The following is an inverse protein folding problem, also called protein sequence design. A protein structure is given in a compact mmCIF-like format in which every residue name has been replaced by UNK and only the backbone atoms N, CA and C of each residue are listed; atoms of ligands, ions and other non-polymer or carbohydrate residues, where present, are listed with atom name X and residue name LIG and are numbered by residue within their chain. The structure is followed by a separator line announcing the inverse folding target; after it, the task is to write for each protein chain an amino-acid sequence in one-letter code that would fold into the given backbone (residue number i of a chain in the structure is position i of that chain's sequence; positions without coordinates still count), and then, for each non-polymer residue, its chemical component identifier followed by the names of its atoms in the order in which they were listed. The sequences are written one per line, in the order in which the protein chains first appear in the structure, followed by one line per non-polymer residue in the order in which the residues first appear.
data_IF_079514920195
#
_entry.id   IF_079514920195
#
_cell.length_a   1.000
_cell.length_b   1.000
_cell.length_c   1.000
_cell.angle_alpha   90.00
_cell.angle_beta   90.00
_cell.angle_gamma   90.00
#
_symmetry.space_group_name_H-M   'P 1'
#
loop_
_entity.id
_entity.type
_entity.pdbx_description
1 polymer ?
#
# COMPACT_ATOMS: atom_id res chain seq x y z
N UNK A 1 13.49 -17.42 -14.08
CA UNK A 1 11.79 -17.54 -13.71
C UNK A 1 11.97 -16.69 -12.20
N UNK A 2 10.97 -15.79 -12.60
CA UNK A 2 11.28 -14.51 -11.73
C UNK A 2 10.29 -14.84 -10.71
N UNK A 3 10.81 -15.29 -9.59
CA UNK A 3 9.93 -15.16 -8.23
C UNK A 3 9.78 -13.95 -7.36
N UNK A 4 8.58 -13.19 -8.50
CA UNK A 4 8.16 -11.86 -7.99
C UNK A 4 7.13 -11.90 -8.17
N UNK A 5 5.85 -12.84 -9.12
CA UNK A 5 4.31 -13.05 -9.42
C UNK A 5 3.70 -13.76 -7.79
N UNK A 6 3.90 -14.12 -6.81
CA UNK A 6 3.76 -14.45 -5.87
C UNK A 6 3.92 -13.20 -4.36
N UNK A 7 4.11 -11.95 -4.87
CA UNK A 7 4.12 -10.73 -3.71
C UNK A 7 3.74 -9.78 -4.29
N UNK A 8 2.35 -9.70 -4.86
CA UNK A 8 1.50 -8.19 -4.73
C UNK A 8 0.32 -8.49 -3.86
N UNK A 9 0.33 -8.10 -2.45
CA UNK A 9 -0.60 -7.18 -2.29
C UNK A 9 -0.09 -6.09 -1.08
N UNK A 10 0.39 -4.82 -1.46
CA UNK A 10 0.36 -4.17 -0.64
C UNK A 10 -0.78 -2.61 -0.94
N UNK A 11 -1.66 -2.40 -0.67
CA UNK A 11 -2.54 -1.23 -0.27
C UNK A 11 -2.70 -1.15 1.23
N UNK A 12 -1.64 -0.62 1.79
CA UNK A 12 -1.71 0.49 2.77
C UNK A 12 -2.30 1.49 2.72
N UNK A 13 -3.66 1.72 2.97
CA UNK A 13 -4.17 3.39 3.20
C UNK A 13 -3.68 3.86 4.79
N UNK A 14 -2.47 3.81 4.47
CA UNK A 14 -2.43 4.73 5.88
C UNK A 14 -2.58 6.32 5.49
N UNK A 15 -3.33 7.69 6.18
CA UNK A 15 -3.47 8.71 5.82
C UNK A 15 -2.18 9.35 6.64
N UNK A 16 -1.29 9.94 6.44
CA UNK A 16 -0.34 11.04 6.89
C UNK A 16 -0.58 11.93 5.93
N UNK A 17 -1.06 13.38 6.73
CA UNK A 17 -1.05 14.50 5.77
C UNK A 17 -0.75 15.71 6.92
N UNK A 18 0.27 16.10 6.11
CA UNK A 18 0.77 17.22 6.63
C UNK A 18 -0.70 18.36 6.39
N UNK A 19 -0.61 19.61 7.21
CA UNK A 19 -2.10 20.55 7.12
C UNK A 19 -3.41 20.08 6.73
N UNK A 20 -3.93 19.60 7.76
CA UNK A 20 -5.12 18.95 8.40
C UNK A 20 -5.63 17.91 7.37
N UNK A 21 -6.49 16.83 8.20
CA UNK A 21 -6.90 15.90 8.09
C UNK A 21 -8.40 15.52 7.57
N UNK A 22 -8.90 15.15 6.50
CA UNK A 22 -10.35 14.83 6.98
C UNK A 22 -10.57 13.90 7.88
N UNK A 23 -11.36 13.75 8.46
CA UNK A 23 -11.29 12.38 9.77
C UNK A 23 -11.85 11.18 8.69
N UNK A 24 -10.71 10.74 8.14
CA UNK A 24 -10.53 9.41 7.18
C UNK A 24 -11.63 8.20 8.34
N UNK A 25 -12.37 7.57 8.28
CA UNK A 25 -13.25 6.45 8.58
C UNK A 25 -12.18 5.22 7.84
N UNK A 26 -11.52 4.30 9.13
CA UNK A 26 -10.61 2.98 8.06
C UNK A 26 -12.18 2.47 7.80
N UNK A 27 -12.43 2.18 6.30
CA UNK A 27 -13.43 1.76 5.38
C UNK A 27 -12.19 1.86 4.61
N UNK A 28 -11.58 0.51 4.47
CA UNK A 28 -10.79 0.17 3.03
C UNK A 28 -11.15 -1.21 2.27
N UNK A 29 -11.72 -1.10 1.38
CA UNK A 29 -11.74 -2.61 0.76
C UNK A 29 -10.36 -2.72 -0.28
N UNK A 30 -10.32 -4.16 0.56
CA UNK A 30 -9.46 -4.86 -0.26
C UNK A 30 -9.79 -5.92 -1.18
N UNK A 31 -9.59 -5.45 -2.20
CA UNK A 31 -9.92 -5.89 -3.32
C UNK A 31 -8.50 -7.23 -4.08
N UNK A 32 -8.49 -8.27 -3.90
CA UNK A 32 -7.53 -8.98 -4.02
C UNK A 32 -7.79 -10.08 -4.99
N UNK A 33 -6.76 -10.78 -5.72
CA UNK A 33 -7.37 -11.19 -6.96
C UNK A 33 -5.49 -12.13 -6.34
N UNK A 34 -6.50 -13.39 -5.25
CA UNK A 34 -5.00 -14.59 -4.65
C UNK A 34 -5.41 -15.98 -5.28
N UNK A 35 -5.27 -15.97 -6.17
CA UNK A 35 -5.49 -17.20 -6.44
C UNK A 35 -4.78 -18.20 -6.24
N UNK A 36 -4.16 -18.37 -5.13
CA UNK A 36 -3.36 -19.54 -4.58
C UNK A 36 -3.28 -19.40 -3.20
N UNK A 37 -4.57 -18.68 -2.17
CA UNK A 37 -4.89 -18.18 -0.87
C UNK A 37 -3.56 -17.92 -0.06
N UNK A 38 -2.98 -17.36 -0.52
CA UNK A 38 -1.85 -16.68 0.14
C UNK A 38 -2.01 -15.84 1.50
N UNK A 39 -3.23 -15.00 1.31
CA UNK A 39 -3.86 -13.82 2.65
C UNK A 39 -4.67 -14.98 3.43
N UNK A 40 -4.84 -15.97 2.89
CA UNK A 40 -5.14 -16.95 4.23
C UNK A 40 -4.19 -17.72 5.23
N UNK A 41 -3.39 -17.79 4.84
CA UNK A 41 -2.16 -18.15 4.84
C UNK A 41 -1.11 -16.80 6.29
N UNK A 42 -1.43 -15.66 5.69
CA UNK A 42 -0.53 -14.52 6.56
C UNK A 42 -1.23 -13.98 7.72
N UNK A 43 -2.05 -14.58 8.49
CA UNK A 43 -2.86 -14.31 9.98
C UNK A 43 -3.10 -12.71 10.24
N UNK A 44 -3.37 -11.55 9.22
CA UNK A 44 -3.21 -10.40 9.57
C UNK A 44 -4.10 -9.87 10.09
N UNK A 45 -5.13 -10.43 10.55
CA UNK A 45 -6.03 -9.90 11.22
C UNK A 45 -7.04 -11.06 11.40
N UNK A 46 -6.72 -11.86 12.61
CA UNK A 46 -7.25 -13.37 12.56
C UNK A 46 -7.68 -13.66 13.96
N UNK A 47 -7.56 -12.72 14.97
CA UNK A 47 -8.01 -13.05 16.61
C UNK A 47 -9.49 -12.47 16.61
N UNK A 48 -10.27 -13.30 15.64
CA UNK A 48 -11.62 -13.40 16.23
C UNK A 48 -12.41 -13.45 17.55
N UNK A 49 -11.83 -13.60 18.47
CA UNK A 49 -12.05 -13.51 19.94
C UNK A 49 -11.89 -12.12 20.61
N UNK A 50 -10.93 -11.47 19.48
CA UNK A 50 -10.77 -9.74 20.32
C UNK A 50 -12.10 -8.90 19.45
N UNK A 51 -11.90 -8.91 18.23
CA UNK A 51 -12.70 -8.09 17.65
C UNK A 51 -13.42 -8.40 16.77
N UNK A 52 -14.99 -8.38 16.20
CA UNK A 52 -16.33 -8.61 15.66
C UNK A 52 -15.82 -8.15 14.39
N UNK A 53 -15.36 -9.34 13.49
CA UNK A 53 -14.74 -9.03 11.68
C UNK A 53 -15.67 -9.84 11.08
N UNK A 54 -16.04 -9.13 10.14
CA UNK A 54 -16.84 -9.66 8.83
C UNK A 54 -16.35 -9.12 7.45
N UNK A 55 -15.82 -10.41 6.52
CA UNK A 55 -15.47 -10.08 5.33
C UNK A 55 -15.89 -11.21 4.37
N UNK A 56 -15.99 -10.28 3.02
CA UNK A 56 -17.01 -11.20 2.36
C UNK A 56 -15.65 -11.16 0.96
N UNK A 57 -15.35 -12.31 0.11
CA UNK A 57 -14.71 -12.75 -0.79
C UNK A 57 -15.88 -13.22 -2.07
N UNK A 58 -15.56 -12.27 -3.13
CA UNK A 58 -15.88 -12.51 -4.52
C UNK A 58 -15.21 -12.30 -5.98
N UNK A 59 -15.63 -13.55 -6.76
CA UNK A 59 -14.98 -12.78 -8.00
C UNK A 59 -15.82 -13.20 -8.85
N UNK A 60 -15.32 -12.60 -10.17
CA UNK A 60 -16.18 -12.96 -11.51
C UNK A 60 -15.76 -14.19 -12.13
N UNK A 61 -16.86 -15.43 -12.58
CA UNK A 61 -16.22 -16.56 -13.01
C UNK A 61 -15.86 -16.91 -14.29
N UNK A 62 -16.51 -15.61 -15.43
CA UNK A 62 -15.67 -15.68 -16.78
C UNK A 62 -14.50 -14.57 -16.73
N UNK A 63 -14.48 -13.87 -16.08
CA UNK A 63 -12.62 -12.80 -16.06
C UNK A 63 -11.96 -13.49 -14.91
N UNK A 64 -11.06 -14.58 -15.09
CA UNK A 64 -10.81 -14.99 -14.53
C UNK A 64 -9.19 -15.01 -15.19
N UNK A 65 -7.91 -14.76 -14.58
CA UNK A 65 -6.57 -15.23 -14.90
C UNK A 65 -6.04 -16.44 -14.95
N UNK A 66 -6.90 -17.37 -15.50
CA UNK A 66 -6.03 -18.56 -15.78
C UNK A 66 -5.49 -19.01 -17.01
N UNK A 67 -5.72 -18.27 -17.74
CA UNK A 67 -5.40 -18.07 -19.50
C UNK A 67 -4.86 -17.26 -20.07
N UNK A 68 -5.95 -15.99 -19.39
CA UNK A 68 -6.08 -14.46 -20.12
C UNK A 68 -5.69 -13.80 -18.70
N UNK A 69 -5.13 -12.76 -19.25
CA UNK A 69 -5.26 -11.35 -17.85
C UNK A 69 -6.60 -11.40 -17.85
N UNK A 70 -7.33 -10.97 -16.29
CA UNK A 70 -8.37 -11.07 -15.88
C UNK A 70 -8.57 -9.60 -16.07
N UNK A 71 -9.72 -9.20 -16.67
CA UNK A 71 -10.27 -7.80 -17.14
C UNK A 71 -12.01 -7.76 -17.01
N UNK A 72 -12.26 -7.75 -15.74
CA UNK A 72 -13.84 -7.37 -15.37
C UNK A 72 -14.13 -6.35 -14.43
N UNK A 73 -14.96 -5.73 -13.57
CA UNK A 73 -15.12 -5.34 -13.06
C UNK A 73 -14.02 -5.00 -12.06
N UNK A 74 -13.43 -6.24 -11.54
CA UNK A 74 -12.31 -6.37 -10.44
C UNK A 74 -10.85 -5.64 -11.34
N UNK A 75 -10.63 -5.80 -12.13
CA UNK A 75 -9.71 -5.28 -13.15
C UNK A 75 -9.91 -3.55 -12.98
N UNK A 76 -10.90 -3.23 -13.55
CA UNK A 76 -11.68 -1.70 -13.83
C UNK A 76 -11.03 -1.13 -12.52
N UNK A 77 -11.77 -1.37 -11.17
CA UNK A 77 -11.70 -1.34 -10.18
C UNK A 77 -10.31 -0.50 -9.71
N UNK A 78 -9.44 -2.09 -9.81
CA UNK A 78 -7.80 -1.73 -9.25
C UNK A 78 -7.25 -0.69 -10.50
N UNK A 79 -7.97 0.15 -11.56
CA UNK A 79 -7.14 0.44 -12.18
C UNK A 79 -7.77 2.43 -12.41
N UNK A 80 -8.82 2.18 -11.59
CA UNK A 80 -9.29 3.04 -11.44
C UNK A 80 -8.86 3.91 -9.50
N UNK A 81 -8.68 3.12 -8.76
CA UNK A 81 -7.58 3.30 -7.44
C UNK A 81 -6.76 3.61 -7.92
N UNK A 82 -5.49 3.29 -8.93
CA UNK A 82 -4.55 3.56 -9.42
C UNK A 82 -4.14 4.88 -9.92
N UNK A 83 -5.62 5.31 -11.05
CA UNK A 83 -5.99 6.43 -10.96
C UNK A 83 -5.60 7.44 -10.32
N UNK A 84 -6.73 7.15 -9.09
CA UNK A 84 -6.67 8.21 -7.83
C UNK A 84 -5.21 8.48 -7.21
N UNK A 85 -4.79 7.42 -6.84
CA UNK A 85 -3.55 7.34 -6.21
C UNK A 85 -2.21 7.93 -7.19
N UNK A 86 -2.06 7.22 -8.22
CA UNK A 86 -1.03 8.04 -8.94
C UNK A 86 -1.24 9.27 -10.02
N UNK A 87 -2.39 9.44 -10.32
CA UNK A 87 -2.90 10.67 -11.14
C UNK A 87 -2.96 10.49 -12.78
N UNK A 88 -2.52 8.98 -12.91
CA UNK A 88 -2.52 8.61 -14.37
C UNK A 88 -2.68 7.25 -14.88
N UNK A 89 -2.95 7.19 -15.52
CA UNK A 89 -2.88 5.14 -16.46
C UNK A 89 -1.65 5.51 -17.16
N UNK A 90 -0.67 4.08 -17.36
CA UNK A 90 0.14 3.91 -18.08
C UNK A 90 0.40 2.26 -18.44
N UNK A 91 0.48 2.11 -19.49
CA UNK A 91 0.23 0.75 -19.90
C UNK A 91 1.01 -0.18 -19.25
N UNK A 92 2.18 -0.49 -18.35
CA UNK A 92 2.75 -1.14 -17.78
C UNK A 92 1.57 -1.49 -16.66
N UNK A 93 1.02 -0.66 -16.29
CA UNK A 93 -0.01 -1.02 -15.13
C UNK A 93 -1.04 -2.19 -15.37
N UNK A 94 -1.52 -2.28 -16.70
CA UNK A 94 -2.18 -4.17 -16.71
C UNK A 94 -1.66 -4.52 -16.89
N UNK A 95 -0.48 -4.82 -16.32
CA UNK A 95 0.57 -5.94 -16.41
C UNK A 95 1.22 -5.62 -14.46
N UNK A 96 0.38 -5.74 -13.21
CA UNK A 96 0.88 -5.29 -12.25
C UNK A 96 2.25 -6.31 -11.54
N UNK A 97 2.41 -7.53 -12.23
CA UNK A 97 3.07 -8.57 -12.08
C UNK A 97 4.67 -8.00 -12.78
N UNK A 98 4.50 -7.31 -13.71
CA UNK A 98 5.83 -7.16 -14.24
C UNK A 98 6.72 -6.21 -13.50
N UNK A 99 8.10 -6.34 -14.18
CA UNK A 99 9.03 -5.42 -13.44
C UNK A 99 9.06 -4.06 -13.65
N UNK A 100 8.71 -4.07 -14.89
CA UNK A 100 8.35 -2.76 -15.51
C UNK A 100 7.58 -1.93 -14.72
N UNK A 101 6.52 -2.32 -14.44
CA UNK A 101 5.18 -2.11 -13.43
C UNK A 101 5.64 -1.98 -12.40
N UNK A 102 6.16 -2.46 -11.40
CA UNK A 102 6.26 -2.47 -10.02
C UNK A 102 7.60 -0.89 -9.79
N UNK A 103 8.81 -1.13 -10.85
CA UNK A 103 9.74 0.01 -11.35
C UNK A 103 9.07 1.54 -11.54
N UNK A 104 8.16 1.47 -12.40
CA UNK A 104 7.26 2.88 -13.06
C UNK A 104 6.47 3.29 -11.14
N UNK A 105 5.82 2.36 -10.73
CA UNK A 105 5.12 2.66 -9.28
C UNK A 105 5.91 3.38 -8.57
N UNK A 106 7.08 2.68 -8.03
CA UNK A 106 8.12 3.30 -6.96
C UNK A 106 8.81 4.02 -7.84
N UNK A 107 8.78 4.53 -8.76
CA UNK A 107 9.27 5.85 -9.49
C UNK A 107 8.51 7.17 -8.73
N UNK A 108 7.57 6.93 -9.43
CA UNK A 108 6.27 7.29 -8.87
C UNK A 108 6.41 7.90 -7.50
N UNK A 109 5.94 6.96 -6.74
CA UNK A 109 5.88 7.39 -5.83
C UNK A 109 7.06 7.74 -4.57
N UNK A 110 8.54 7.39 -4.72
CA UNK A 110 9.45 8.79 -4.68
C UNK A 110 9.37 9.87 -5.35
N UNK A 111 8.61 10.30 -6.25
CA UNK A 111 9.03 11.49 -6.86
C UNK A 111 8.14 12.16 -6.04
N UNK A 112 6.97 11.38 -5.70
CA UNK A 112 5.48 11.96 -4.99
C UNK A 112 6.13 12.38 -3.21
N UNK A 113 6.81 11.05 -2.84
CA UNK A 113 7.22 11.32 -1.47
C UNK A 113 8.27 12.76 -1.41
N UNK A 114 8.60 12.61 -2.51
CA UNK A 114 10.22 13.90 -2.70
C UNK A 114 8.93 15.45 -2.73
N UNK A 115 8.42 15.66 -3.33
CA UNK A 115 7.31 16.99 -3.41
C UNK A 115 6.69 17.21 -2.16
N UNK A 116 6.08 15.83 -1.34
CA UNK A 116 5.48 16.31 -0.38
C UNK A 116 6.09 16.17 1.17
N UNK A 117 7.05 16.12 0.79
CA UNK A 117 8.63 16.32 1.99
C UNK A 117 9.18 17.69 1.78
N UNK A 118 8.77 18.58 0.59
CA UNK A 118 9.74 19.37 0.31
C UNK A 118 9.21 20.78 1.55
N UNK A 119 9.76 21.48 1.49
CA UNK A 119 9.67 22.86 2.29
C UNK A 119 8.78 23.88 1.77
N UNK A 120 8.97 23.83 0.19
CA UNK A 120 7.62 24.51 -0.95
C UNK A 120 6.77 23.79 -1.30
N UNK A 121 5.64 24.12 -1.49
CA UNK A 121 4.63 23.50 -1.96
C UNK A 121 3.91 24.64 -3.31
N UNK A 122 4.98 24.39 -4.27
CA UNK A 122 4.15 25.45 -5.31
C UNK A 122 3.41 24.94 -6.43
N UNK A 123 2.96 23.59 -6.45
CA UNK A 123 1.78 23.29 -6.84
C UNK A 123 0.93 21.76 -5.90
N UNK A 124 -0.12 21.78 -6.63
CA UNK A 124 -1.15 20.64 -5.96
C UNK A 124 -0.24 19.16 -6.50
N UNK A 125 -0.11 18.33 -5.89
CA UNK A 125 0.47 16.84 -5.60
C UNK A 125 0.11 16.56 -6.87
N UNK A 126 0.61 15.85 -8.13
CA UNK A 126 0.31 15.30 -9.40
C UNK A 126 -0.69 13.94 -8.60
N UNK A 127 -0.54 13.57 -7.60
CA UNK A 127 -0.42 12.20 -6.98
C UNK A 127 -0.55 11.56 -5.72
N UNK A 128 -0.98 10.59 -5.24
CA UNK A 128 -1.38 10.44 -3.63
C UNK A 128 -0.66 8.83 -3.29
N UNK A 129 -0.11 8.56 -4.33
CA UNK A 129 0.64 7.16 -3.22
C UNK A 129 2.12 7.61 -2.93
N UNK A 130 2.62 7.32 -2.02
CA UNK A 130 4.00 7.99 -1.47
C UNK A 130 4.59 6.86 -1.34
N UNK A 131 6.06 6.36 -1.25
CA UNK A 131 6.93 5.63 -1.16
C UNK A 131 6.97 5.83 0.58
N UNK A 132 6.52 4.79 1.32
CA UNK A 132 7.03 4.57 2.92
C UNK A 132 8.68 4.76 3.34
N UNK A 133 8.80 5.98 4.07
CA UNK A 133 9.91 6.70 4.43
C UNK A 133 10.90 5.86 4.91
N UNK A 134 10.77 4.38 4.56
CA UNK A 134 11.93 3.53 5.02
C UNK A 134 12.93 3.19 4.00
N UNK A 135 14.15 2.03 4.01
CA UNK A 135 15.12 1.68 3.57
C UNK A 135 14.71 0.36 3.50
N UNK A 136 15.25 -0.63 2.91
CA UNK A 136 15.32 -2.56 3.55
C UNK A 136 17.10 -2.44 3.31
N UNK A 137 17.85 -3.00 3.60
CA UNK A 137 19.12 -2.95 3.60
C UNK A 137 19.37 -4.68 2.79
N UNK A 138 19.80 -4.48 2.52
CA UNK A 138 21.23 -5.88 1.90
C UNK A 138 20.59 -7.58 2.82
N UNK A 139 20.21 -7.18 4.27
CA UNK A 139 20.22 -8.47 4.61
C UNK A 139 18.64 -8.34 5.19
N UNK A 140 17.96 -7.64 4.87
CA UNK A 140 16.21 -7.93 5.39
C UNK A 140 16.08 -6.78 6.21
N UNK A 141 16.88 -5.64 6.74
CA UNK A 141 16.93 -4.66 7.99
C UNK A 141 15.65 -3.66 7.83
N UNK A 142 14.78 -3.09 8.44
CA UNK A 142 14.27 -2.21 7.88
C UNK A 142 14.86 -0.91 9.02
N UNK A 143 15.07 0.27 7.95
CA UNK A 143 15.71 1.42 8.28
C UNK A 143 14.96 3.02 8.49
N UNK A 144 15.18 3.98 8.96
CA UNK A 144 14.42 4.85 8.25
C UNK A 144 15.37 5.47 6.98
N UNK A 145 14.70 6.13 5.80
CA UNK A 145 15.53 6.98 5.03
C UNK A 145 16.66 8.28 5.76
N UNK A 146 17.32 8.53 4.91
CA UNK A 146 18.64 9.48 6.02
C UNK A 146 18.05 10.60 6.13
N UNK A 147 17.96 11.02 6.93
CA UNK A 147 17.70 12.19 7.26
C UNK A 147 15.59 12.33 7.84
N UNK A 148 15.05 11.41 7.78
CA UNK A 148 13.83 11.24 7.70
C UNK A 148 13.70 9.89 9.49
N UNK A 149 14.32 10.92 10.50
CA UNK A 149 13.58 10.33 11.98
C UNK A 149 12.30 10.27 11.85
N UNK A 150 11.68 12.01 11.67
CA UNK A 150 10.27 11.81 12.04
C UNK A 150 9.58 11.61 10.24
N UNK A 151 7.96 11.37 10.89
CA UNK A 151 7.08 12.46 9.75
C UNK A 151 7.14 13.24 9.93
N UNK A 152 7.06 13.90 8.12
CA UNK A 152 7.08 15.83 8.36
C UNK A 152 6.00 16.21 9.04
N UNK A 153 6.64 17.44 9.65
CA UNK A 153 5.79 18.45 10.61
C UNK A 153 5.27 17.70 11.71
N UNK A 154 5.55 16.42 12.11
CA UNK A 154 5.60 16.09 13.36
C UNK A 154 6.97 15.40 14.54
N UNK A 155 6.91 14.98 15.54
CA UNK A 155 8.04 15.01 16.62
C UNK A 155 7.67 13.15 16.50
N UNK A 156 6.60 12.39 15.51
CA UNK A 156 6.05 10.91 15.38
C UNK A 156 7.88 10.31 14.65
N UNK A 157 8.47 9.59 15.54
CA UNK A 157 9.10 8.57 14.91
C UNK A 157 9.09 7.58 14.00
N UNK A 158 9.44 7.69 12.80
CA UNK A 158 9.21 6.61 11.49
C UNK A 158 8.96 5.17 11.58
N UNK A 159 9.92 4.82 12.48
CA UNK A 159 10.10 3.38 12.75
C UNK A 159 9.00 3.44 14.31
N UNK A 160 8.48 3.90 14.86
CA UNK A 160 7.48 4.08 15.65
C UNK A 160 8.84 4.05 17.11
N UNK A 161 7.96 3.65 18.06
CA UNK A 161 8.79 2.94 19.51
C UNK A 161 7.97 2.27 20.27
N UNK A 162 8.38 0.88 20.62
CA UNK A 162 7.66 -0.26 21.53
C UNK A 162 7.27 0.84 22.78
N UNK A 163 6.45 0.72 23.49
CA UNK A 163 5.89 1.19 24.44
C UNK A 163 6.61 0.13 25.65
N UNK A 164 6.42 1.03 26.95
CA UNK A 164 7.13 0.15 28.13
C UNK A 164 5.51 -0.30 29.17
N UNK A 165 4.74 0.51 29.01
CA UNK A 165 3.51 0.55 29.57
C UNK A 165 2.07 -0.12 29.29
N UNK A 166 2.28 0.44 27.78
CA UNK A 166 0.80 -0.54 27.16
C UNK A 166 1.42 -2.04 26.35
N UNK A 167 0.76 -2.79 27.33
CA UNK A 167 0.68 -4.51 26.92
C UNK A 167 0.61 -4.54 25.04
N UNK A 168 1.03 -5.59 24.75
CA UNK A 168 0.96 -5.83 23.63
C UNK A 168 -0.79 -5.96 22.86
N UNK A 169 -1.34 -7.02 23.93
CA UNK A 169 -2.80 -7.34 23.36
C UNK A 169 -4.06 -6.03 23.22
N UNK A 170 -3.57 -4.14 23.49
CA UNK A 170 -4.23 -3.10 23.32
C UNK A 170 -3.33 -2.78 22.09
N UNK A 171 -2.07 -3.22 21.10
CA UNK A 171 -1.91 -2.92 20.44
C UNK A 171 -0.94 -3.38 19.05
N UNK A 172 -1.51 -4.66 19.13
CA UNK A 172 -1.33 -5.79 18.07
C UNK A 172 -2.68 -6.82 18.16
#
# INVERSE_FOLDING_TARGET
MGVFGSIVPILTLGSISKRWLVPGWRLGWLVTSDPNGILQKTKLTMNGAQDIEIAMGAYQPFHLSTRQPARGQIHGFRMALWYEHLGMLDNPFLHPESVECVQRVNQMARKYWDLYSSETLDHDLPGHLFSYPIHITKKGEVKVLLGIEFFPDTKAKVLGSKSKLLPPILTT
#
